data_IF_307853071687
#
_entry.id   IF_307853071687
#
_cell.length_a   1.000
_cell.length_b   1.000
_cell.length_c   1.000
_cell.angle_alpha   90.00
_cell.angle_beta   90.00
_cell.angle_gamma   90.00
#
_symmetry.space_group_name_H-M   'P 1'
#
loop_
_entity.id
_entity.type
_entity.pdbx_description
1 polymer ?
#
# COMPACT_ATOMS: atom_id res chain seq x y z
N UNK A 1 -28.83 -61.79 -21.15
CA UNK A 1 -28.06 -61.70 -19.74
C UNK A 1 -26.45 -62.21 -20.70
N UNK A 2 -26.11 -61.15 -21.26
CA UNK A 2 -24.38 -61.45 -22.08
C UNK A 2 -23.44 -60.70 -21.20
N UNK A 3 -22.59 -60.99 -20.66
CA UNK A 3 -21.21 -61.35 -19.94
C UNK A 3 -20.53 -60.28 -20.60
N UNK A 4 -19.91 -58.93 -20.33
CA UNK A 4 -18.91 -58.93 -21.07
C UNK A 4 -17.77 -59.05 -20.37
N UNK A 5 -16.90 -59.55 -20.48
CA UNK A 5 -15.40 -59.84 -20.52
C UNK A 5 -14.60 -58.68 -20.54
N UNK A 6 -13.92 -57.77 -19.64
CA UNK A 6 -13.43 -56.79 -20.17
C UNK A 6 -12.17 -57.39 -19.99
N UNK A 7 -10.86 -57.61 -21.29
CA UNK A 7 -9.81 -57.70 -21.42
C UNK A 7 -8.92 -55.94 -20.72
N UNK A 8 -7.67 -56.48 -20.18
CA UNK A 8 -6.72 -55.55 -19.73
C UNK A 8 -6.60 -54.21 -20.68
N UNK A 9 -7.12 -54.97 -22.06
CA UNK A 9 -6.78 -53.24 -23.14
C UNK A 9 -6.88 -52.25 -23.23
N UNK A 10 -8.19 -52.19 -22.16
CA UNK A 10 -8.98 -51.08 -22.37
C UNK A 10 -8.57 -49.78 -21.51
N UNK A 11 -7.26 -49.73 -20.57
CA UNK A 11 -6.85 -48.58 -19.52
C UNK A 11 -6.12 -47.68 -20.45
N UNK A 12 -6.37 -48.42 -22.07
CA UNK A 12 -4.93 -47.04 -22.58
C UNK A 12 -5.65 -46.40 -23.76
N UNK A 13 -6.79 -45.92 -23.61
CA UNK A 13 -7.09 -44.66 -24.59
C UNK A 13 -8.13 -43.75 -24.08
N UNK A 14 -8.40 -43.53 -22.60
CA UNK A 14 -8.98 -41.93 -22.29
C UNK A 14 -8.28 -41.54 -21.50
N UNK A 15 -6.95 -41.41 -22.31
CA UNK A 15 -6.02 -39.71 -21.89
C UNK A 15 -7.14 -39.14 -22.26
N UNK A 16 -8.24 -38.31 -21.57
CA UNK A 16 -8.56 -37.08 -21.17
C UNK A 16 -7.22 -36.60 -21.14
N UNK A 17 -6.35 -36.04 -22.16
CA UNK A 17 -6.28 -34.74 -22.34
C UNK A 17 -7.26 -33.61 -21.83
N UNK A 18 -7.13 -33.66 -20.24
CA UNK A 18 -7.05 -32.33 -19.77
C UNK A 18 -6.19 -31.74 -19.93
N UNK A 19 -6.72 -30.45 -21.14
CA UNK A 19 -5.44 -29.64 -21.28
C UNK A 19 -5.28 -28.92 -19.53
N UNK A 20 -4.38 -29.64 -18.84
CA UNK A 20 -3.58 -28.46 -17.87
C UNK A 20 -2.95 -27.33 -19.05
N UNK A 21 -4.33 -27.06 -18.89
CA UNK A 21 -3.77 -25.48 -19.41
C UNK A 21 -2.91 -25.08 -18.02
N UNK A 22 -1.59 -24.70 -18.36
CA UNK A 22 -0.91 -24.09 -17.37
C UNK A 22 -1.55 -23.04 -17.46
N UNK A 23 -1.86 -22.86 -16.69
CA UNK A 23 -2.74 -21.39 -15.50
C UNK A 23 -1.59 -20.64 -15.24
N UNK A 24 -0.93 -20.14 -16.47
CA UNK A 24 0.11 -18.78 -16.19
C UNK A 24 -1.26 -17.70 -15.90
N UNK A 25 -1.02 -17.96 -14.60
CA UNK A 25 -1.85 -17.23 -14.25
C UNK A 25 -1.25 -16.32 -14.74
N UNK A 26 -1.80 -15.18 -15.85
CA UNK A 26 -1.51 -14.21 -16.12
C UNK A 26 -1.50 -12.98 -15.03
N UNK A 27 -0.16 -11.93 -15.33
CA UNK A 27 -0.05 -11.09 -14.29
C UNK A 27 -1.22 -10.32 -14.43
N UNK A 28 -1.73 -9.83 -13.78
CA UNK A 28 -2.32 -8.27 -13.50
C UNK A 28 -0.82 -6.85 -13.89
N UNK A 29 -1.48 -5.91 -13.69
CA UNK A 29 -0.50 -4.96 -13.51
C UNK A 29 -1.00 -3.98 -12.19
N UNK A 30 0.20 -3.12 -11.24
CA UNK A 30 0.08 -2.55 -10.51
C UNK A 30 0.68 -1.11 -10.55
N UNK A 31 -0.38 0.23 -10.58
CA UNK A 31 0.05 1.51 -11.32
C UNK A 31 -0.26 2.20 -9.77
N UNK A 32 0.65 3.20 -9.27
CA UNK A 32 0.58 4.16 -7.90
C UNK A 32 0.75 5.30 -8.82
N UNK A 33 -0.06 6.88 -8.09
CA UNK A 33 -0.22 7.64 -8.48
C UNK A 33 1.07 8.33 -8.36
N UNK A 34 2.22 7.87 -7.98
CA UNK A 34 3.49 8.54 -7.74
C UNK A 34 4.99 8.42 -8.47
N UNK A 35 6.18 9.35 -8.27
CA UNK A 35 6.81 8.95 -8.96
C UNK A 35 7.66 7.69 -8.67
N UNK A 36 8.18 7.49 -7.27
CA UNK A 36 8.79 6.83 -6.76
C UNK A 36 7.63 5.88 -5.28
N UNK A 37 7.50 4.68 -5.10
CA UNK A 37 6.75 4.02 -4.89
C UNK A 37 7.40 2.47 -4.42
N UNK A 38 6.83 2.22 -2.57
CA UNK A 38 7.44 0.57 -2.79
C UNK A 38 5.62 -0.04 -2.22
N UNK A 39 5.23 -1.02 -2.44
CA UNK A 39 4.08 -1.68 -2.22
C UNK A 39 4.40 -3.02 -1.85
N UNK A 40 4.20 -3.68 -0.07
CA UNK A 40 4.12 -4.93 0.37
C UNK A 40 2.33 -5.09 0.61
N UNK A 41 2.93 -6.22 -0.92
CA UNK A 41 1.25 -7.24 -0.77
C UNK A 41 1.25 -8.51 -0.01
N UNK A 42 0.55 -8.36 1.22
CA UNK A 42 0.24 -9.57 1.92
C UNK A 42 -1.05 -10.17 1.60
N UNK A 43 -0.61 -11.63 0.62
CA UNK A 43 -1.33 -12.67 0.60
C UNK A 43 -1.26 -13.77 1.41
N UNK A 44 -1.97 -15.08 1.62
CA UNK A 44 -2.20 -16.29 2.65
C UNK A 44 -0.44 -17.02 2.11
N UNK A 45 0.56 -16.12 1.81
CA UNK A 45 2.02 -16.77 1.84
C UNK A 45 2.77 -15.54 2.39
N UNK A 46 3.85 -15.34 1.80
CA UNK A 46 5.19 -14.86 2.10
C UNK A 46 5.11 -12.92 1.36
N UNK A 47 4.96 -12.10 2.47
CA UNK A 47 5.02 -10.80 1.55
C UNK A 47 5.69 -10.25 0.09
N UNK A 48 5.19 -10.18 -1.26
CA UNK A 48 5.53 -9.22 -2.35
C UNK A 48 5.72 -8.26 -1.75
N UNK A 49 7.33 -7.51 -2.34
CA UNK A 49 7.58 -6.74 -2.36
C UNK A 49 7.57 -5.50 -3.85
N UNK A 50 7.04 -5.21 -4.27
CA UNK A 50 6.98 -4.45 -5.55
C UNK A 50 7.12 -2.96 -5.37
N UNK A 51 8.35 -2.82 -6.69
CA UNK A 51 8.75 -1.19 -6.75
C UNK A 51 8.24 -0.58 -7.82
N UNK A 52 7.94 0.49 -8.13
CA UNK A 52 7.63 1.23 -9.05
C UNK A 52 7.90 2.85 -9.15
N UNK A 53 7.78 2.79 -10.82
CA UNK A 53 7.83 4.49 -10.54
C UNK A 53 6.13 4.99 -11.76
N UNK A 54 6.36 5.74 -12.70
CA UNK A 54 5.57 6.44 -13.24
C UNK A 54 4.90 4.97 -14.50
N UNK A 55 5.58 3.75 -14.82
CA UNK A 55 4.39 2.97 -15.65
C UNK A 55 4.22 2.14 -14.80
N UNK A 56 2.91 1.24 -14.89
CA UNK A 56 2.64 -0.37 -14.13
C UNK A 56 3.53 -0.89 -14.12
N UNK A 57 3.36 -1.91 -12.95
CA UNK A 57 4.40 -2.73 -13.13
C UNK A 57 3.63 -4.27 -12.90
N UNK A 58 4.25 -5.34 -13.81
CA UNK A 58 3.61 -6.32 -13.56
C UNK A 58 4.14 -7.18 -11.86
N UNK A 59 2.44 -8.01 -11.97
CA UNK A 59 2.33 -8.52 -10.31
C UNK A 59 1.26 -9.26 -10.84
N UNK A 60 1.43 -10.58 -9.49
CA UNK A 60 0.72 -11.86 -9.74
C UNK A 60 -0.77 -12.00 -9.60
N UNK A 61 -1.57 -11.84 -10.70
CA UNK A 61 -3.02 -11.95 -9.93
C UNK A 61 -3.37 -12.13 -9.00
N UNK A 62 -4.14 -12.17 -7.95
CA UNK A 62 -4.45 -11.86 -6.90
C UNK A 62 -5.38 -11.48 -5.82
N UNK A 63 -5.52 -11.64 -4.42
CA UNK A 63 -6.09 -10.98 -3.55
C UNK A 63 -5.08 -10.34 -2.61
N UNK A 64 -4.98 -9.33 -2.23
CA UNK A 64 -3.56 -8.62 -1.49
C UNK A 64 -4.65 -7.70 -0.47
N UNK A 65 -4.04 -7.57 0.32
CA UNK A 65 -3.59 -6.54 1.54
C UNK A 65 -2.67 -5.63 1.18
N UNK A 66 -2.57 -4.65 0.71
CA UNK A 66 -1.44 -4.27 0.14
C UNK A 66 -1.17 -2.67 1.77
N UNK A 67 0.04 -2.68 1.90
CA UNK A 67 0.64 -1.50 2.54
C UNK A 67 1.91 -0.66 1.21
N UNK A 68 1.71 0.52 1.30
CA UNK A 68 2.25 1.50 0.25
C UNK A 68 2.98 2.54 1.06
N UNK A 69 4.32 2.91 0.34
CA UNK A 69 5.14 3.84 0.90
C UNK A 69 5.45 4.72 -0.36
N UNK A 70 5.59 5.68 -0.54
CA UNK A 70 5.51 6.80 -1.56
C UNK A 70 6.65 7.89 -1.25
N UNK A 71 7.56 8.58 -1.69
CA UNK A 71 8.40 9.23 -1.47
C UNK A 71 8.13 10.26 -2.43
N UNK A 72 8.60 11.76 -1.96
CA UNK A 72 8.77 12.77 -2.91
C UNK A 72 10.24 13.33 -2.47
N UNK A 73 11.04 13.87 -3.22
CA UNK A 73 12.08 14.64 -3.25
C UNK A 73 12.13 15.94 -3.67
N UNK A 74 12.35 16.89 -2.99
CA UNK A 74 12.70 18.18 -3.35
C UNK A 74 14.07 18.61 -3.03
N UNK A 75 14.73 18.88 -3.66
CA UNK A 75 16.40 19.82 -3.16
C UNK A 75 16.66 18.43 -2.26
N UNK A 76 17.41 19.02 -0.96
CA UNK A 76 18.00 17.98 0.45
C UNK A 76 16.46 17.24 0.81
N UNK A 77 15.27 17.63 0.84
CA UNK A 77 14.10 17.27 1.81
C UNK A 77 13.64 16.21 0.82
N UNK A 78 13.19 15.35 1.94
CA UNK A 78 12.66 14.07 1.04
C UNK A 78 11.29 13.70 2.36
N UNK A 79 9.94 13.81 1.62
CA UNK A 79 8.91 13.46 2.35
C UNK A 79 8.49 12.24 1.75
N UNK A 80 8.06 11.55 2.95
CA UNK A 80 7.82 9.83 2.89
C UNK A 80 6.19 9.79 3.66
N UNK A 81 5.56 9.39 2.57
CA UNK A 81 3.85 8.76 3.23
C UNK A 81 3.99 7.31 3.23
N UNK A 82 3.21 6.44 4.41
CA UNK A 82 3.15 5.38 4.00
C UNK A 82 1.74 4.94 4.94
N UNK A 83 1.05 4.07 4.52
CA UNK A 83 -0.28 3.50 4.59
C UNK A 83 -0.76 2.46 4.34
N UNK A 84 -1.94 2.05 4.60
CA UNK A 84 -2.50 0.65 4.16
C UNK A 84 -3.43 1.05 3.63
N UNK A 85 -3.97 0.54 2.64
CA UNK A 85 -5.54 0.44 1.70
C UNK A 85 -6.08 -0.35 2.52
N UNK A 86 -7.60 0.28 2.22
CA UNK A 86 -8.84 -0.13 3.62
C UNK A 86 -9.00 -1.84 2.89
N UNK A 87 -9.34 -2.78 3.41
CA UNK A 87 -9.68 -4.11 2.92
C UNK A 87 -8.35 -4.76 2.11
N UNK A 88 -9.11 -6.03 0.92
CA UNK A 88 -8.34 -6.31 0.35
C UNK A 88 -8.38 -5.73 -1.16
N UNK A 89 -7.29 -5.69 -2.03
CA UNK A 89 -7.31 -5.07 -3.35
C UNK A 89 -7.26 -6.41 -4.17
N UNK A 90 -7.87 -6.81 -4.98
CA UNK A 90 -7.88 -7.56 -6.40
C UNK A 90 -7.35 -6.95 -7.38
N UNK A 91 -6.11 -7.74 -7.60
CA UNK A 91 -5.35 -7.33 -9.09
C UNK A 91 -5.74 -8.70 -9.96
N UNK A 92 -6.15 -8.11 -11.06
CA UNK A 92 -7.27 -8.66 -11.90
C UNK A 92 -6.19 -8.95 -13.46
N UNK A 93 -4.99 -10.32 -13.55
CA UNK A 93 -4.95 -11.06 -14.67
C UNK A 93 -5.66 -10.04 -16.09
N UNK A 94 -4.53 -9.52 -16.69
CA UNK A 94 -4.85 -8.60 -17.68
C UNK A 94 -4.48 -7.08 -17.71
N UNK A 95 -5.19 -6.77 -16.18
CA UNK A 95 -5.68 -5.87 -16.04
C UNK A 95 -4.60 -4.61 -15.52
N UNK A 96 -4.76 -3.32 -15.22
CA UNK A 96 -4.37 -2.58 -14.51
C UNK A 96 -5.24 -1.98 -13.30
N UNK A 97 -4.14 -2.52 -11.68
CA UNK A 97 -4.89 -2.00 -10.51
C UNK A 97 -4.29 -1.15 -10.43
N UNK A 98 -5.04 -0.19 -10.67
CA UNK A 98 -4.20 1.55 -10.13
C UNK A 98 -5.31 2.10 -7.95
N UNK A 99 -3.91 2.35 -7.53
CA UNK A 99 -3.71 2.90 -6.78
C UNK A 99 -3.69 4.52 -6.18
N UNK A 100 -4.61 5.45 -6.15
CA UNK A 100 -4.34 6.69 -5.52
C UNK A 100 -3.71 6.88 -4.37
N UNK A 101 -2.86 6.91 -4.32
CA UNK A 101 -1.83 7.72 -2.80
C UNK A 101 -1.36 8.77 -3.36
N UNK A 102 -0.72 9.44 -1.81
CA UNK A 102 0.03 10.62 -2.33
C UNK A 102 -0.16 12.13 -2.00
N UNK A 103 -0.68 13.23 -2.04
CA UNK A 103 -1.36 14.62 -2.18
C UNK A 103 -2.34 14.68 -2.94
N UNK A 104 -3.33 15.47 -2.58
CA UNK A 104 -3.62 16.23 -1.32
C UNK A 104 -3.52 15.38 -0.16
N UNK A 105 -2.89 15.91 1.10
CA UNK A 105 -3.00 15.26 2.09
C UNK A 105 -3.73 15.91 3.09
N UNK A 106 -5.29 15.67 3.90
CA UNK A 106 -5.93 16.31 4.91
C UNK A 106 -5.38 15.59 5.70
N UNK A 107 -5.35 16.69 6.84
CA UNK A 107 -4.52 16.43 8.21
C UNK A 107 -5.69 17.02 9.06
N UNK A 108 -5.57 16.08 10.27
CA UNK A 108 -7.02 16.64 11.53
C UNK A 108 -6.07 16.87 12.75
N UNK A 109 -6.53 17.95 13.23
CA UNK A 109 -5.59 17.84 14.75
C UNK A 109 -6.62 17.71 15.91
N UNK A 110 -6.72 16.90 17.20
CA UNK A 110 -7.25 16.98 17.59
C UNK A 110 -7.04 17.47 19.08
N UNK A 111 -7.39 18.45 20.05
CA UNK A 111 -6.71 18.86 21.32
C UNK A 111 -7.63 18.64 22.70
N UNK A 112 -7.48 17.65 23.42
CA UNK A 112 -8.04 17.33 24.47
C UNK A 112 -7.16 18.12 25.86
N UNK A 113 -7.89 18.86 26.39
CA UNK A 113 -7.34 19.26 27.61
C UNK A 113 -8.13 19.09 29.04
N UNK A 114 -7.46 18.58 29.62
CA UNK A 114 -7.61 17.87 31.26
C UNK A 114 -6.58 17.94 32.33
N UNK A 115 -7.60 19.16 33.11
CA UNK A 115 -6.89 20.20 34.10
C UNK A 115 -5.91 21.29 33.34
N UNK A 116 -4.63 20.67 33.94
CA UNK A 116 -3.52 21.53 33.40
C UNK A 116 -2.88 20.46 32.41
N UNK A 117 -2.99 19.54 32.13
CA UNK A 117 -2.84 18.82 30.35
C UNK A 117 -3.41 19.65 29.70
N UNK A 118 -2.07 19.45 28.24
CA UNK A 118 -3.35 19.53 27.22
C UNK A 118 -2.66 17.77 26.32
N UNK A 119 -3.13 17.73 25.34
CA UNK A 119 -3.38 16.64 24.75
C UNK A 119 -3.15 16.56 23.41
N UNK A 120 -2.52 16.26 22.62
CA UNK A 120 -2.98 16.78 21.01
C UNK A 120 -2.51 15.25 19.88
N UNK A 121 -3.79 14.62 19.36
CA UNK A 121 -3.45 14.00 18.55
C UNK A 121 -3.65 14.48 16.68
N UNK A 122 -3.09 13.70 16.46
CA UNK A 122 -3.33 14.19 14.91
C UNK A 122 -3.08 12.89 13.78
N UNK A 123 -4.34 12.82 12.84
CA UNK A 123 -4.47 11.95 12.16
C UNK A 123 -4.46 12.13 10.54
N UNK A 124 -4.06 11.40 9.45
CA UNK A 124 -4.00 12.11 8.25
C UNK A 124 -4.54 11.26 6.98
N UNK A 125 -5.43 11.86 6.03
CA UNK A 125 -5.27 10.55 5.04
C UNK A 125 -4.56 11.40 3.49
N UNK A 126 -4.58 10.61 2.65
CA UNK A 126 -3.98 10.63 1.49
C UNK A 126 -5.31 10.72 0.28
N UNK A 127 -5.40 11.33 -0.87
CA UNK A 127 -5.75 11.40 -2.24
C UNK A 127 -6.59 10.25 -2.34
N UNK A 128 -6.45 8.88 -1.98
CA UNK A 128 -7.10 7.71 -1.54
C UNK A 128 -8.05 7.77 -0.59
N UNK A 129 -7.84 8.39 0.41
CA UNK A 129 -8.85 8.37 1.67
C UNK A 129 -8.14 7.78 2.58
N UNK A 130 -6.86 6.99 2.18
CA UNK A 130 -6.33 5.89 3.44
C UNK A 130 -5.68 6.64 4.37
N UNK A 131 -5.77 6.12 5.44
CA UNK A 131 -5.15 6.15 6.75
C UNK A 131 -3.39 6.45 7.05
N UNK A 132 -2.79 7.61 6.39
CA UNK A 132 -1.30 7.55 6.74
C UNK A 132 -0.73 8.09 7.26
N UNK A 133 0.67 7.68 7.82
CA UNK A 133 1.48 8.81 8.65
C UNK A 133 2.53 9.48 7.74
N UNK A 134 3.18 9.98 8.02
CA UNK A 134 4.09 11.45 7.30
C UNK A 134 5.38 11.78 7.88
N UNK A 135 6.29 11.43 7.41
CA UNK A 135 7.63 11.87 7.56
C UNK A 135 8.39 12.22 6.57
N UNK A 136 8.97 13.72 7.13
CA UNK A 136 10.11 14.40 6.51
C UNK A 136 11.37 14.26 6.92
N UNK A 137 12.35 14.26 6.05
CA UNK A 137 13.26 14.42 6.10
C UNK A 137 14.15 15.39 5.54
N UNK A 138 15.33 15.80 5.96
CA UNK A 138 16.69 16.79 5.58
C UNK A 138 17.64 16.35 6.09
N UNK A 139 18.52 16.32 4.05
CA UNK A 139 19.90 16.04 4.17
C UNK A 139 19.62 14.94 5.15
N UNK A 140 19.12 13.81 4.56
CA UNK A 140 18.72 12.46 5.13
C UNK A 140 18.27 12.12 6.92
N UNK A 141 18.15 13.56 7.75
CA UNK A 141 18.06 13.59 8.68
C UNK A 141 16.55 13.63 9.27
N UNK A 142 15.75 12.93 10.05
CA UNK A 142 14.32 13.47 10.18
C UNK A 142 14.47 14.63 10.93
N UNK A 143 12.83 15.97 10.37
CA UNK A 143 12.95 16.77 10.55
C UNK A 143 11.90 17.03 12.22
N UNK A 144 12.56 17.11 13.02
CA UNK A 144 11.59 17.13 14.31
C UNK A 144 10.70 18.10 14.17
N UNK A 145 9.02 17.37 14.51
CA UNK A 145 8.23 18.36 14.13
C UNK A 145 8.52 19.81 15.52
N UNK A 146 7.64 20.66 14.86
CA UNK A 146 7.84 21.69 15.31
C UNK A 146 6.25 22.01 16.29
N UNK A 147 6.22 22.50 17.47
CA UNK A 147 4.71 23.16 18.13
C UNK A 147 5.16 24.27 18.82
N UNK A 148 3.74 25.29 17.98
CA UNK A 148 3.87 26.67 18.36
C UNK A 148 2.38 26.85 19.20
N UNK A 149 2.47 27.83 20.08
CA UNK A 149 0.89 27.74 20.44
C UNK A 149 1.35 29.72 20.36
N UNK A 150 -0.08 29.90 19.57
CA UNK A 150 -0.07 31.44 19.45
C UNK A 150 -1.22 31.85 19.90
N UNK A 151 -1.30 33.16 20.22
CA UNK A 151 -1.96 33.91 20.57
C UNK A 151 -2.30 35.72 19.91
N UNK A 152 -3.41 35.25 19.17
CA UNK A 152 -3.64 36.75 18.06
C UNK A 152 -2.25 35.99 17.03
N UNK A 153 -1.55 37.10 16.36
CA UNK A 153 -0.32 36.51 15.89
C UNK A 153 0.76 36.44 16.05
N UNK A 154 0.91 36.60 17.96
CA UNK A 154 2.27 35.91 18.52
C UNK A 154 2.01 35.34 19.11
N UNK A 155 3.48 33.96 18.60
CA UNK A 155 3.94 32.75 19.72
C UNK A 155 4.21 33.17 20.76
N UNK A 156 3.47 32.42 21.60
CA UNK A 156 3.64 32.75 22.95
C UNK A 156 4.00 31.46 23.84
N UNK A 157 4.25 30.53 23.26
CA UNK A 157 5.11 29.11 22.91
C UNK A 157 5.51 28.25 21.73
N UNK A 158 6.83 27.81 22.28
CA UNK A 158 7.05 27.13 20.81
C UNK A 158 8.12 25.69 21.64
N UNK A 159 8.06 24.71 20.77
CA UNK A 159 8.74 23.57 21.39
C UNK A 159 8.98 22.55 19.97
N UNK A 160 9.94 21.43 20.13
CA UNK A 160 10.02 20.52 19.36
C UNK A 160 9.86 19.02 19.70
N UNK A 161 9.10 18.05 19.18
CA UNK A 161 8.71 17.44 19.79
C UNK A 161 9.95 16.53 19.21
N UNK A 162 9.89 15.41 20.25
CA UNK A 162 10.56 13.93 20.10
C UNK A 162 9.55 13.24 18.63
N UNK A 163 10.34 12.12 18.07
CA UNK A 163 9.55 11.34 17.69
C UNK A 163 9.44 10.20 18.51
N UNK A 164 8.35 9.80 19.01
CA UNK A 164 7.45 8.45 20.14
C UNK A 164 7.79 7.42 19.30
#
# INVERSE_FOLDING_TARGET
MRRVCLTWTAVAAVLLSVPIASAVAEDGKLSVTADKWVAYLYSTGRPLVVRGGKEPVNVAAGSYRIRFMVSSVKDDQTATISGMLKGTTEIKAGQTTEIKTGGPIEASIEAKVEGKKVSFSMSAKDAGGNAVSIMATEKGKPIKPKVEVVKGDKVVYSSTLEYG
#
